data_IF_871355740517
#
_entry.id   IF_871355740517
#
_cell.length_a   1.000
_cell.length_b   1.000
_cell.length_c   1.000
_cell.angle_alpha   90.00
_cell.angle_beta   90.00
_cell.angle_gamma   90.00
#
_symmetry.space_group_name_H-M   'P 1'
#
loop_
_entity.id
_entity.type
_entity.pdbx_description
1 polymer ?
#
# COMPACT_ATOMS: atom_id res chain seq x y z
N UNK A 1 13.09 -25.16 4.11
CA UNK A 1 12.65 -24.83 3.62
C UNK A 1 12.06 -24.83 2.12
N UNK A 2 11.19 -25.30 1.90
CA UNK A 2 11.20 -25.62 0.31
C UNK A 2 11.24 -24.29 -0.45
N UNK A 3 12.55 -23.98 -1.52
CA UNK A 3 12.76 -22.59 -2.04
C UNK A 3 12.11 -23.79 -3.86
N UNK A 4 10.49 -23.21 -3.80
CA UNK A 4 9.67 -23.65 -4.96
C UNK A 4 10.25 -22.49 -6.64
N UNK A 5 10.78 -23.10 -7.59
CA UNK A 5 11.17 -22.12 -8.52
C UNK A 5 9.81 -21.74 -9.33
N UNK A 6 9.81 -20.40 -9.86
CA UNK A 6 8.55 -19.97 -10.43
C UNK A 6 9.09 -19.68 -11.58
N UNK A 7 8.16 -19.91 -12.95
CA UNK A 7 8.88 -19.06 -14.36
C UNK A 7 7.30 -18.54 -14.90
N UNK A 8 8.14 -17.11 -15.28
CA UNK A 8 7.18 -16.09 -15.72
C UNK A 8 7.63 -15.75 -17.04
N UNK A 9 6.86 -15.05 -17.85
CA UNK A 9 6.87 -14.95 -18.89
C UNK A 9 6.43 -13.33 -18.68
N UNK A 10 7.29 -12.39 -18.95
CA UNK A 10 7.41 -10.69 -18.83
C UNK A 10 7.27 -10.24 -20.32
N UNK A 11 6.49 -9.11 -20.88
CA UNK A 11 6.96 -9.12 -22.37
C UNK A 11 5.81 -7.22 -22.06
N UNK A 12 6.92 -6.90 -23.21
CA UNK A 12 6.12 -5.22 -23.66
C UNK A 12 7.33 -4.14 -22.01
N UNK A 13 6.12 -3.43 -22.04
CA UNK A 13 6.46 -2.27 -21.15
C UNK A 13 6.97 -2.99 -20.03
N UNK A 14 6.88 -4.01 -19.18
CA UNK A 14 7.56 -4.57 -17.78
C UNK A 14 8.56 -5.32 -18.25
N UNK A 15 9.02 -6.01 -19.14
CA UNK A 15 10.29 -6.14 -19.72
C UNK A 15 11.18 -5.23 -19.72
N UNK A 16 10.71 -4.51 -20.33
CA UNK A 16 11.96 -3.05 -21.01
C UNK A 16 11.81 -2.12 -18.98
N UNK A 17 10.82 -2.46 -18.36
CA UNK A 17 11.41 -2.00 -16.89
C UNK A 17 11.94 -2.93 -15.82
N UNK A 18 12.27 -4.03 -16.49
CA UNK A 18 13.24 -5.13 -15.36
C UNK A 18 14.03 -4.87 -15.42
N UNK A 19 14.80 -4.37 -16.94
CA UNK A 19 16.04 -4.41 -17.80
C UNK A 19 16.24 -3.07 -16.97
N UNK A 20 16.02 -1.94 -16.96
CA UNK A 20 16.22 -0.70 -16.33
C UNK A 20 16.44 -0.80 -15.01
N UNK A 21 16.08 -1.76 -14.44
CA UNK A 21 16.31 -1.93 -12.91
C UNK A 21 17.75 -3.15 -12.72
N UNK A 22 17.79 -3.94 -13.48
CA UNK A 22 18.84 -4.72 -13.59
C UNK A 22 20.03 -4.70 -14.44
N UNK A 23 19.92 -3.22 -14.94
CA UNK A 23 21.11 -2.97 -16.33
C UNK A 23 22.25 -2.57 -15.50
N UNK A 24 23.52 -1.55 -16.13
CA UNK A 24 24.73 -0.98 -15.64
C UNK A 24 24.20 -0.40 -14.71
N UNK A 25 23.03 0.15 -14.68
CA UNK A 25 22.66 1.70 -13.68
C UNK A 25 21.11 1.17 -12.54
N UNK A 26 21.34 -0.26 -12.50
CA UNK A 26 20.21 -1.08 -11.84
C UNK A 26 20.57 -1.09 -10.26
N UNK A 27 19.26 -1.20 -9.46
CA UNK A 27 19.40 -1.30 -8.09
C UNK A 27 19.46 -2.95 -7.82
N UNK A 28 19.29 -3.89 -8.86
CA UNK A 28 19.18 -5.07 -8.39
C UNK A 28 19.89 -5.75 -9.63
N UNK A 29 20.72 -7.29 -8.83
CA UNK A 29 21.54 -7.92 -9.75
C UNK A 29 20.78 -9.22 -10.45
N UNK A 30 19.32 -9.71 -10.65
CA UNK A 30 18.82 -10.23 -11.69
C UNK A 30 17.29 -9.91 -11.63
N UNK A 31 16.75 -10.16 -12.23
CA UNK A 31 15.23 -10.24 -12.21
C UNK A 31 14.31 -10.81 -11.07
N UNK A 32 15.00 -12.08 -10.58
CA UNK A 32 14.25 -12.56 -10.09
C UNK A 32 14.70 -11.95 -8.29
N UNK A 33 15.72 -11.38 -7.99
CA UNK A 33 15.80 -10.11 -7.00
C UNK A 33 14.70 -9.22 -6.90
N UNK A 34 15.23 -8.53 -8.16
CA UNK A 34 14.10 -7.73 -8.69
C UNK A 34 12.62 -8.11 -8.03
N UNK A 35 11.90 -8.98 -8.53
CA UNK A 35 10.68 -10.04 -8.56
C UNK A 35 10.39 -10.16 -7.00
N UNK A 36 11.37 -10.83 -5.89
CA UNK A 36 11.16 -10.86 -4.85
C UNK A 36 10.97 -9.52 -3.71
N UNK A 37 11.58 -8.25 -4.17
CA UNK A 37 11.42 -7.20 -3.99
C UNK A 37 10.45 -6.52 -4.16
N UNK A 38 9.86 -6.56 -5.37
CA UNK A 38 8.13 -6.37 -6.00
C UNK A 38 7.19 -6.61 -5.06
N UNK A 39 7.67 -8.19 -4.37
CA UNK A 39 6.64 -9.15 -3.49
C UNK A 39 6.45 -8.58 -2.49
N UNK A 40 8.01 -8.60 -1.91
CA UNK A 40 8.03 -7.72 -0.27
C UNK A 40 7.68 -6.42 -0.15
N UNK A 41 7.56 -5.84 -1.42
CA UNK A 41 7.11 -4.53 -1.22
C UNK A 41 5.59 -4.51 -1.36
N UNK A 42 4.86 -5.11 -1.95
CA UNK A 42 3.33 -5.68 -2.21
C UNK A 42 2.79 -6.05 -0.65
N UNK A 43 3.60 -7.07 -0.04
CA UNK A 43 3.05 -7.29 1.05
C UNK A 43 2.91 -6.14 2.17
N UNK A 44 4.06 -5.56 2.39
CA UNK A 44 4.19 -4.37 3.30
C UNK A 44 3.46 -3.12 3.06
N UNK A 45 3.14 -3.20 1.67
CA UNK A 45 2.27 -1.98 1.32
C UNK A 45 0.63 -2.30 1.91
N UNK A 46 0.69 -3.51 1.77
CA UNK A 46 -0.70 -4.05 2.08
C UNK A 46 -1.18 -3.66 4.02
N UNK A 47 0.11 -4.43 4.38
CA UNK A 47 -0.41 -4.07 5.81
C UNK A 47 -0.20 -2.64 6.33
N UNK A 48 0.88 -1.98 5.42
CA UNK A 48 0.56 -0.61 6.16
C UNK A 48 -0.06 0.17 6.29
N UNK A 49 -1.22 0.00 4.87
CA UNK A 49 -2.20 0.47 4.72
C UNK A 49 -3.57 0.49 6.05
N UNK A 50 -3.53 -1.02 6.21
CA UNK A 50 -4.80 -1.61 7.45
C UNK A 50 -3.97 -1.00 8.52
N UNK A 51 -3.10 -0.93 9.06
CA UNK A 51 -2.09 -0.46 10.51
C UNK A 51 -2.69 0.63 10.35
N UNK A 52 -1.92 1.55 9.25
CA UNK A 52 -2.51 3.26 9.06
C UNK A 52 -3.80 3.50 9.45
N UNK A 53 -5.21 2.85 9.02
CA UNK A 53 -6.40 3.01 9.32
C UNK A 53 -6.84 2.68 10.66
N UNK A 54 -6.17 1.59 11.00
CA UNK A 54 -6.55 0.79 12.36
C UNK A 54 -5.76 2.01 13.42
N UNK A 55 -4.79 2.83 13.38
CA UNK A 55 -4.05 3.66 14.10
C UNK A 55 -5.05 4.99 14.02
N UNK A 56 -5.29 5.35 13.23
CA UNK A 56 -6.12 6.31 12.58
C UNK A 56 -7.71 6.57 13.42
N UNK A 57 -8.64 5.13 13.04
CA UNK A 57 -9.48 4.67 13.72
C UNK A 57 -9.70 4.91 15.37
N UNK A 58 -8.42 4.22 15.53
CA UNK A 58 -8.48 3.46 17.13
C UNK A 58 -8.76 4.36 18.57
N UNK A 59 -8.36 5.53 17.70
CA UNK A 59 -8.35 6.71 19.15
C UNK A 59 -10.28 6.65 19.51
N UNK A 60 -10.85 7.19 18.22
CA UNK A 60 -12.60 7.15 18.44
C UNK A 60 -13.22 5.66 18.59
N UNK A 61 -12.68 5.05 18.31
CA UNK A 61 -13.39 3.66 18.10
C UNK A 61 -13.32 3.17 20.12
N UNK A 62 -12.50 3.67 20.80
CA UNK A 62 -12.19 3.55 21.97
C UNK A 62 -12.86 4.92 23.12
N UNK A 63 -13.48 5.81 22.03
CA UNK A 63 -14.16 6.98 23.15
C UNK A 63 -15.41 6.80 23.08
N UNK A 64 -15.62 7.18 24.39
CA UNK A 64 -17.11 7.20 24.84
C UNK A 64 -18.19 7.60 24.04
N UNK A 65 -19.30 7.16 23.70
CA UNK A 65 -20.65 7.47 23.28
C UNK A 65 -21.30 8.86 23.14
N UNK A 66 -20.60 9.28 24.66
CA UNK A 66 -20.76 11.11 25.18
C UNK A 66 -19.80 11.59 24.49
N UNK A 67 -18.64 11.43 23.66
CA UNK A 67 -18.18 12.43 22.90
C UNK A 67 -18.16 12.39 21.15
N UNK A 68 -19.26 11.56 21.19
CA UNK A 68 -20.10 11.76 19.78
C UNK A 68 -20.90 12.42 20.20
N UNK A 69 -21.45 13.45 18.66
CA UNK A 69 -22.68 14.88 18.48
C UNK A 69 -23.24 13.77 17.30
N UNK A 70 -24.74 13.48 17.66
CA UNK A 70 -25.62 13.32 16.13
C UNK A 70 -25.08 14.48 15.14
N UNK A 71 -24.92 14.15 14.00
CA UNK A 71 -24.70 15.10 12.55
C UNK A 71 -25.56 14.31 11.39
N UNK A 72 -26.63 15.29 10.81
CA UNK A 72 -26.39 15.58 10.10
C UNK A 72 -25.94 15.37 8.54
N UNK A 73 -26.12 14.62 6.93
CA UNK A 73 -25.04 15.02 6.14
C UNK A 73 -25.52 16.84 5.63
N UNK A 74 -26.42 17.54 6.14
CA UNK A 74 -26.63 18.85 5.72
C UNK A 74 -25.85 19.49 6.66
N UNK A 75 -25.63 19.10 8.31
CA UNK A 75 -24.33 19.90 8.90
C UNK A 75 -22.70 19.62 8.57
N UNK A 76 -22.76 18.28 8.10
CA UNK A 76 -21.16 18.40 7.78
C UNK A 76 -21.22 19.80 6.15
N UNK A 77 -21.68 19.25 5.30
CA UNK A 77 -21.82 20.44 3.88
C UNK A 77 -21.83 21.64 4.21
N UNK A 78 -22.88 22.14 4.93
CA UNK A 78 -23.24 23.30 6.04
C UNK A 78 -21.30 24.00 6.65
N UNK A 79 -20.65 23.05 7.32
CA UNK A 79 -20.02 23.05 8.17
C UNK A 79 -18.25 23.49 7.13
N UNK A 80 -18.51 22.51 6.02
CA UNK A 80 -17.68 22.49 4.90
C UNK A 80 -17.31 23.71 4.13
N UNK A 81 -18.92 24.15 3.70
CA UNK A 81 -18.63 25.98 3.24
C UNK A 81 -18.37 26.29 3.68
N UNK A 82 -17.94 26.82 5.19
CA UNK A 82 -17.79 27.82 5.72
C UNK A 82 -16.20 28.26 6.31
N UNK A 83 -15.58 26.96 5.44
CA UNK A 83 -14.31 27.01 5.13
C UNK A 83 -13.32 27.49 4.04
#
# INVERSE_FOLDING_TARGET
MASGSIHVKVSGQLQDHIQQQIGDDGLYENASEYIRALIRRDLQTRDEAWDMLQKELAPAMRADDSEFVAVSAEDVLRRNKRR
#
